data_IF_886733893740
#
_entry.id   IF_886733893740
#
_cell.length_a   1.000
_cell.length_b   1.000
_cell.length_c   1.000
_cell.angle_alpha   90.00
_cell.angle_beta   90.00
_cell.angle_gamma   90.00
#
_symmetry.space_group_name_H-M   'P 1'
#
loop_
_entity.id
_entity.type
_entity.pdbx_description
1 polymer ?
#
# COMPACT_ATOMS: atom_id res chain seq x y z
N UNK A 1 -5.08 -30.65 -7.90
CA UNK A 1 -5.80 -28.93 -8.20
C UNK A 1 -5.75 -28.26 -6.87
N UNK A 2 -3.92 -27.86 -6.98
CA UNK A 2 -3.59 -27.12 -5.85
C UNK A 2 -4.16 -25.55 -5.83
N UNK A 3 -5.29 -25.57 -5.08
CA UNK A 3 -6.43 -24.32 -5.06
C UNK A 3 -4.77 -23.08 -4.47
N UNK A 4 -5.18 -22.05 -5.34
CA UNK A 4 -4.32 -20.51 -4.98
C UNK A 4 -4.75 -20.10 -3.64
N UNK A 5 -4.14 -20.71 -2.35
CA UNK A 5 -3.99 -20.06 -1.23
C UNK A 5 -3.37 -18.74 -1.02
N UNK A 6 -3.94 -17.78 -1.23
CA UNK A 6 -3.25 -16.32 -0.76
C UNK A 6 -2.91 -16.50 0.94
N UNK A 7 -1.64 -16.48 1.23
CA UNK A 7 -1.58 -16.09 2.82
C UNK A 7 -1.79 -14.53 2.77
N UNK A 8 -2.72 -14.49 3.66
CA UNK A 8 -3.43 -13.16 4.02
C UNK A 8 -2.39 -12.15 5.13
N UNK A 9 -1.79 -13.15 5.85
CA UNK A 9 -0.72 -12.54 6.62
C UNK A 9 0.71 -11.54 5.61
N UNK A 10 0.98 -12.85 5.12
CA UNK A 10 2.18 -12.26 3.68
C UNK A 10 1.49 -11.07 2.96
N UNK A 11 0.08 -11.20 2.82
CA UNK A 11 -0.18 -9.80 2.19
C UNK A 11 -0.34 -8.58 2.92
N UNK A 12 -0.51 -8.96 4.33
CA UNK A 12 -0.80 -7.57 5.58
C UNK A 12 0.57 -7.24 5.39
N UNK A 13 1.49 -8.11 5.73
CA UNK A 13 3.47 -7.42 6.02
C UNK A 13 3.51 -6.97 4.07
N UNK A 14 3.22 -7.79 3.17
CA UNK A 14 3.89 -6.79 2.02
C UNK A 14 2.55 -5.05 2.17
N UNK A 15 1.60 -4.90 2.39
CA UNK A 15 1.09 -3.77 2.94
C UNK A 15 2.17 -2.95 3.58
N UNK A 16 2.61 -2.76 4.66
CA UNK A 16 3.19 -2.78 5.60
C UNK A 16 4.73 -2.14 4.95
N UNK A 17 5.26 -3.36 4.31
CA UNK A 17 6.34 -2.48 3.44
C UNK A 17 6.10 -1.96 2.31
N UNK A 18 5.29 -1.71 1.84
CA UNK A 18 4.62 -0.61 0.67
C UNK A 18 4.71 0.51 1.57
N UNK A 19 3.60 0.62 2.98
CA UNK A 19 3.94 1.88 3.11
C UNK A 19 4.93 2.35 4.07
N UNK A 20 6.01 1.43 4.60
CA UNK A 20 7.31 2.06 4.76
C UNK A 20 7.92 2.55 3.93
N UNK A 21 7.96 1.90 2.71
CA UNK A 21 8.78 2.36 1.47
C UNK A 21 7.94 3.85 1.15
N UNK A 22 6.65 4.03 1.35
CA UNK A 22 5.90 5.45 0.86
C UNK A 22 6.57 6.35 1.90
N UNK A 23 6.97 5.64 3.45
CA UNK A 23 7.16 7.42 4.11
C UNK A 23 8.38 7.95 4.01
N UNK A 24 9.35 6.50 3.44
CA UNK A 24 10.81 7.05 2.73
C UNK A 24 10.79 7.80 1.54
N UNK A 25 9.89 7.88 0.93
CA UNK A 25 9.61 8.77 -0.38
C UNK A 25 9.34 10.11 0.44
N UNK A 26 8.41 10.33 1.29
CA UNK A 26 7.50 11.79 1.98
C UNK A 26 9.61 12.33 2.81
N UNK A 27 10.01 11.35 2.99
CA UNK A 27 11.14 11.88 3.95
C UNK A 27 12.46 12.52 2.74
N UNK A 28 12.09 11.80 1.90
CA UNK A 28 13.16 12.11 0.66
C UNK A 28 12.48 13.75 -0.16
N UNK A 29 11.34 13.58 -0.73
CA UNK A 29 10.56 14.94 -0.89
C UNK A 29 11.06 15.61 0.14
N UNK A 30 10.75 15.79 1.37
CA UNK A 30 10.83 16.98 2.21
C UNK A 30 12.16 17.39 2.57
N UNK A 31 13.48 16.08 2.27
CA UNK A 31 15.26 16.91 2.06
C UNK A 31 15.15 17.60 0.92
N UNK A 32 14.75 16.79 -0.68
CA UNK A 32 14.51 17.77 -1.82
C UNK A 32 14.23 19.20 -1.81
N UNK A 33 13.61 19.29 -1.57
CA UNK A 33 12.25 20.65 -1.18
C UNK A 33 13.44 21.50 -0.36
N UNK A 34 14.03 21.23 0.94
CA UNK A 34 14.94 22.03 2.13
C UNK A 34 16.33 22.14 1.39
N UNK A 35 16.64 21.83 0.18
CA UNK A 35 17.81 21.85 -0.66
C UNK A 35 17.52 23.25 -1.41
N UNK A 36 16.59 23.39 -1.45
CA UNK A 36 16.05 24.93 -1.98
C UNK A 36 15.87 26.23 -1.08
N UNK A 37 15.97 25.86 0.52
CA UNK A 37 15.96 27.19 1.19
C UNK A 37 17.57 27.78 1.35
N UNK A 38 17.92 28.10 0.59
CA UNK A 38 19.08 29.19 0.49
C UNK A 38 19.84 30.17 -0.68
N UNK A 39 20.76 30.94 -0.31
CA UNK A 39 21.38 31.66 -1.38
C UNK A 39 21.93 30.49 -2.73
N UNK A 40 21.09 29.90 -3.46
CA UNK A 40 21.34 29.41 -5.14
C UNK A 40 22.39 30.10 -6.03
N UNK A 41 22.83 31.78 -6.03
CA UNK A 41 23.40 32.19 -6.09
C UNK A 41 22.92 32.78 -7.31
N UNK A 42 23.58 33.12 -8.81
CA UNK A 42 22.69 33.76 -9.70
C UNK A 42 21.42 33.93 -10.02
N UNK A 43 20.64 34.48 -9.85
CA UNK A 43 18.76 34.56 -10.17
C UNK A 43 18.44 33.75 -11.44
N UNK A 44 19.72 33.54 -12.29
CA UNK A 44 19.29 32.38 -13.76
C UNK A 44 19.79 30.51 -12.64
N UNK A 45 20.45 30.57 -12.47
CA UNK A 45 21.12 29.32 -11.75
C UNK A 45 19.42 28.88 -10.82
N UNK A 46 19.55 29.89 -9.90
CA UNK A 46 18.20 29.85 -8.72
C UNK A 46 17.37 29.46 -9.53
N UNK A 47 16.88 29.97 -10.34
CA UNK A 47 15.67 29.53 -11.34
C UNK A 47 15.67 28.31 -11.52
N UNK A 48 16.39 28.41 -12.14
CA UNK A 48 16.47 26.93 -13.07
C UNK A 48 17.01 25.18 -11.64
N UNK A 49 17.65 25.93 -10.96
CA UNK A 49 17.37 24.81 -9.44
C UNK A 49 16.21 24.70 -9.26
N UNK A 50 15.53 25.74 -8.85
CA UNK A 50 13.90 25.59 -8.41
C UNK A 50 12.71 24.80 -9.27
N UNK A 51 13.12 25.14 -10.50
CA UNK A 51 12.24 24.61 -11.33
C UNK A 51 12.58 22.74 -11.65
N UNK A 52 13.90 22.45 -11.77
CA UNK A 52 14.73 20.73 -11.23
C UNK A 52 13.93 20.55 -10.06
N UNK A 53 14.16 21.46 -8.96
CA UNK A 53 13.80 20.53 -7.72
C UNK A 53 12.31 20.15 -7.59
N UNK A 54 11.36 21.26 -8.22
CA UNK A 54 10.35 21.21 -8.07
C UNK A 54 9.61 19.96 -9.22
N UNK A 55 10.19 19.57 -10.33
CA UNK A 55 9.75 18.83 -10.81
C UNK A 55 10.49 17.11 -10.27
N UNK A 56 11.58 17.57 -9.29
CA UNK A 56 12.06 16.09 -9.16
C UNK A 56 10.86 15.71 -7.61
N UNK A 57 10.76 16.71 -7.06
CA UNK A 57 9.80 16.81 -5.88
C UNK A 57 8.15 16.36 -6.18
N UNK A 58 7.48 16.52 -7.05
CA UNK A 58 6.10 15.77 -7.81
C UNK A 58 6.64 14.41 -8.17
N UNK A 59 7.58 14.20 -9.16
CA UNK A 59 7.69 13.04 -9.28
C UNK A 59 7.83 12.03 -8.20
N UNK A 60 8.36 12.75 -6.98
CA UNK A 60 8.85 11.46 -5.71
C UNK A 60 7.42 11.50 -5.35
N UNK A 61 6.92 12.89 -5.07
CA UNK A 61 5.11 12.46 -4.26
C UNK A 61 4.17 11.80 -5.23
N UNK A 62 4.38 11.48 -6.62
CA UNK A 62 3.83 10.72 -7.58
C UNK A 62 4.20 9.24 -7.11
N UNK A 63 5.13 8.90 -7.20
CA UNK A 63 6.11 7.71 -6.83
C UNK A 63 5.54 7.15 -5.44
N UNK A 64 5.40 7.70 -3.86
CA UNK A 64 4.87 7.67 -2.52
C UNK A 64 3.06 7.16 -2.93
N UNK A 65 2.43 7.85 -3.88
CA UNK A 65 1.19 8.47 -3.75
C UNK A 65 0.73 6.59 -4.28
N UNK A 66 1.40 6.02 -5.81
CA UNK A 66 1.83 4.72 -5.80
C UNK A 66 1.91 4.02 -5.35
N UNK A 67 2.95 3.89 -3.86
CA UNK A 67 3.17 2.86 -2.95
C UNK A 67 1.98 2.86 -2.17
N UNK A 68 1.41 3.97 -1.44
CA UNK A 68 0.74 4.16 -0.88
C UNK A 68 -0.69 3.19 -1.05
N UNK A 69 -1.42 3.42 -2.38
CA UNK A 69 -2.34 3.11 -3.13
C UNK A 69 -1.98 1.63 -4.00
N UNK A 70 -0.98 1.20 -3.32
CA UNK A 70 -0.74 -0.42 -3.93
C UNK A 70 -1.05 -1.19 -2.17
N UNK A 71 -0.62 -0.34 -1.20
CA UNK A 71 -0.58 -0.59 -0.17
C UNK A 71 -2.16 -1.20 0.42
N UNK A 72 -3.25 0.13 0.30
CA UNK A 72 -4.19 -0.05 0.13
C UNK A 72 -5.32 -0.95 -0.55
N UNK A 73 -4.36 -1.52 -1.63
CA UNK A 73 -4.99 -2.38 -2.96
C UNK A 73 -4.64 -4.24 -1.90
N UNK A 74 -3.48 -4.24 -1.70
CA UNK A 74 -2.90 -5.46 -0.61
C UNK A 74 -3.88 -5.58 0.12
N UNK A 75 -4.36 -4.39 1.22
CA UNK A 75 -5.18 -4.63 2.37
C UNK A 75 -6.44 -5.42 2.14
N UNK A 76 -7.23 -4.82 0.77
CA UNK A 76 -8.38 -4.57 0.44
C UNK A 76 -8.59 -6.80 -0.49
N UNK A 77 -7.05 -6.95 -0.75
CA UNK A 77 -7.06 -8.32 -1.35
C UNK A 77 -6.89 -8.99 0.23
N UNK A 78 -6.34 -8.72 1.41
CA UNK A 78 -5.94 -9.59 1.86
C UNK A 78 -7.41 -10.16 2.70
N UNK A 79 -8.36 -8.62 2.71
CA UNK A 79 -9.49 -8.82 3.61
C UNK A 79 -10.25 -9.85 2.76
N UNK A 80 -10.45 -9.19 1.33
CA UNK A 80 -11.16 -10.47 0.61
C UNK A 80 -10.72 -11.86 0.31
N UNK A 81 -9.69 -12.38 0.97
CA UNK A 81 -9.48 -13.91 0.79
C UNK A 81 -9.79 -14.52 2.21
N UNK A 82 -9.72 -13.30 3.79
CA UNK A 82 -10.24 -13.88 4.91
C UNK A 82 -11.84 -13.96 5.03
N UNK A 83 -12.65 -13.01 4.19
CA UNK A 83 -14.06 -12.78 3.69
C UNK A 83 -14.32 -14.59 3.11
N UNK A 84 -13.70 -14.31 1.56
CA UNK A 84 -13.93 -15.69 0.89
C UNK A 84 -13.53 -17.17 1.78
N UNK A 85 -12.63 -17.14 2.69
CA UNK A 85 -11.98 -18.42 4.03
C UNK A 85 -13.20 -18.52 4.82
N UNK A 86 -13.90 -17.28 5.09
CA UNK A 86 -14.92 -17.40 6.15
C UNK A 86 -16.13 -18.10 5.56
N UNK A 87 -16.60 -17.69 4.72
CA UNK A 87 -17.50 -17.60 4.22
C UNK A 87 -17.61 -19.62 3.09
N UNK A 88 -16.29 -19.95 3.03
CA UNK A 88 -16.41 -21.57 3.00
C UNK A 88 -16.29 -22.61 3.97
N UNK A 89 -15.97 -21.90 5.39
CA UNK A 89 -16.07 -22.63 6.61
C UNK A 89 -16.95 -22.61 7.00
N UNK A 90 -17.99 -21.71 6.98
CA UNK A 90 -19.57 -21.48 7.20
C UNK A 90 -20.43 -22.32 6.43
N UNK A 91 -19.63 -22.36 5.27
CA UNK A 91 -20.78 -23.27 4.08
C UNK A 91 -20.43 -24.83 4.58
N UNK A 92 -18.91 -25.10 5.03
CA UNK A 92 -18.95 -26.49 5.31
C UNK A 92 -19.53 -27.06 6.62
N UNK A 93 -19.39 -25.95 8.04
CA UNK A 93 -20.02 -26.08 8.89
C UNK A 93 -21.09 -26.64 8.77
N UNK A 94 -22.61 -26.12 8.01
CA UNK A 94 -23.69 -26.08 7.58
C UNK A 94 -23.62 -27.81 6.94
N UNK A 95 -22.68 -27.52 6.07
CA UNK A 95 -23.16 -29.29 5.07
C UNK A 95 -22.61 -30.78 6.33
N UNK A 96 -21.27 -30.62 7.16
CA UNK A 96 -20.84 -31.27 7.98
C UNK A 96 -21.54 -31.67 9.23
N UNK A 97 -22.76 -30.69 9.71
CA UNK A 97 -23.37 -30.71 10.68
C UNK A 97 -25.22 -30.41 10.30
N UNK A 98 -25.41 -31.71 9.87
CA UNK A 98 -27.34 -31.45 9.56
C UNK A 98 -27.95 -31.74 10.69
N UNK A 99 -27.68 -32.77 11.81
CA UNK A 99 -27.81 -33.24 12.78
C UNK A 99 -29.00 -32.25 13.26
N UNK A 100 -28.36 -31.11 14.09
CA UNK A 100 -29.14 -29.96 15.02
C UNK A 100 -30.60 -29.58 14.55
N UNK A 101 -31.40 -30.13 13.56
CA UNK A 101 -32.30 -30.46 12.89
C UNK A 101 -33.86 -31.17 13.16
N UNK A 102 -34.11 -32.26 13.34
CA UNK A 102 -34.21 -33.25 13.68
C UNK A 102 -34.35 -33.82 14.93
N UNK A 103 -34.92 -33.27 16.17
CA UNK A 103 -35.43 -33.01 16.87
C UNK A 103 -37.01 -32.54 17.06
N UNK A 104 -37.98 -32.98 16.66
CA UNK A 104 -39.31 -32.64 15.97
C UNK A 104 -40.18 -33.64 16.43
#
# INVERSE_FOLDING_TARGET
MTGFHADPAALDGLAVRLEDTADEFAAVSADVEATTDGDLGPPAIAAALTALTGEWSGRIRAVRTDYAAAADSVRAAAKAFRGADASAQEALGRITDPAGRADG
#
